data_IF_130658951758
#
_entry.id   IF_130658951758
#
_cell.length_a   1.000
_cell.length_b   1.000
_cell.length_c   1.000
_cell.angle_alpha   90.00
_cell.angle_beta   90.00
_cell.angle_gamma   90.00
#
_symmetry.space_group_name_H-M   'P 1'
#
loop_
_entity.id
_entity.type
_entity.pdbx_description
1 polymer ?
#
# COMPACT_ATOMS: atom_id res chain seq x y z
N UNK A 1 -26.76 -2.33 -10.96
CA UNK A 1 -25.52 -2.69 -11.87
C UNK A 1 -24.91 -4.00 -11.25
N UNK A 2 -24.70 -3.89 -9.67
CA UNK A 2 -23.75 -5.23 -9.30
C UNK A 2 -24.99 -6.20 -8.85
N UNK A 3 -25.15 -7.74 -8.95
CA UNK A 3 -25.95 -8.57 -8.64
C UNK A 3 -25.42 -9.58 -8.15
N UNK A 4 -26.38 -10.23 -7.04
CA UNK A 4 -25.77 -11.51 -6.41
C UNK A 4 -24.95 -12.41 -7.46
N UNK A 5 -24.44 -13.53 -6.95
CA UNK A 5 -23.96 -14.03 -5.67
C UNK A 5 -22.33 -13.07 -5.19
N UNK A 6 -21.72 -11.93 -5.93
CA UNK A 6 -20.71 -11.48 -5.91
C UNK A 6 -20.85 -10.24 -4.75
N UNK A 7 -20.00 -10.26 -3.63
CA UNK A 7 -19.86 -8.89 -3.35
C UNK A 7 -18.61 -8.25 -3.98
N UNK A 8 -19.29 -6.73 -3.85
CA UNK A 8 -18.70 -6.00 -4.67
C UNK A 8 -18.24 -4.61 -3.84
N UNK A 9 -17.17 -4.18 -3.88
CA UNK A 9 -16.05 -2.87 -2.83
C UNK A 9 -14.91 -2.76 -3.77
N UNK A 10 -14.44 -1.80 -3.55
CA UNK A 10 -13.03 -0.81 -4.07
C UNK A 10 -11.84 -1.56 -3.24
N UNK A 11 -11.57 -1.17 -2.06
CA UNK A 11 -10.35 -1.18 -1.25
C UNK A 11 -10.42 -0.16 0.00
N UNK A 12 -8.77 0.85 -0.57
CA UNK A 12 -8.40 1.37 0.49
C UNK A 12 -8.91 3.00 0.27
N UNK A 13 -8.55 3.53 1.45
CA UNK A 13 -9.25 4.95 1.28
C UNK A 13 -7.90 5.67 0.68
N UNK A 14 -8.77 7.29 -0.13
CA UNK A 14 -7.05 7.80 -0.20
C UNK A 14 -6.66 7.06 -1.69
N UNK A 15 -7.86 6.00 -2.08
CA UNK A 15 -7.05 5.85 -3.58
C UNK A 15 -8.25 6.39 -4.58
N UNK A 16 -8.28 7.22 -5.77
CA UNK A 16 -9.14 7.38 -6.23
C UNK A 16 -9.86 6.26 -7.35
N UNK A 17 -11.23 5.55 -7.14
CA UNK A 17 -11.42 4.24 -7.78
C UNK A 17 -12.43 4.77 -9.08
N UNK A 18 -12.41 6.63 -9.62
CA UNK A 18 -12.54 6.38 -10.60
C UNK A 18 -11.40 7.20 -12.08
N UNK A 19 -12.06 6.64 -13.42
CA UNK A 19 -10.86 7.38 -14.25
C UNK A 19 -11.37 8.77 -14.38
N UNK A 20 -10.11 9.53 -15.05
CA UNK A 20 -9.98 10.53 -15.46
C UNK A 20 -11.50 11.45 -15.85
N UNK A 21 -11.74 10.89 -16.52
CA UNK A 21 -13.45 11.34 -17.25
C UNK A 21 -14.58 10.92 -16.33
N UNK A 22 -14.42 10.29 -14.88
CA UNK A 22 -15.80 9.83 -13.94
C UNK A 22 -16.97 9.24 -14.61
N UNK A 23 -16.53 7.92 -15.74
CA UNK A 23 -17.46 7.35 -16.22
C UNK A 23 -16.93 5.75 -15.90
N UNK A 24 -16.36 5.60 -15.39
CA UNK A 24 -15.80 4.22 -15.15
C UNK A 24 -15.12 4.32 -13.92
N UNK A 25 -15.59 3.43 -13.00
CA UNK A 25 -14.82 2.84 -11.76
C UNK A 25 -14.90 1.48 -11.64
N UNK A 26 -13.59 1.88 -10.64
CA UNK A 26 -12.88 0.24 -10.82
C UNK A 26 -13.35 -0.53 -9.57
N UNK A 27 -13.36 -1.66 -9.29
CA UNK A 27 -13.74 -2.60 -7.96
C UNK A 27 -13.18 -3.91 -8.19
N UNK A 28 -13.48 -4.45 -6.41
CA UNK A 28 -13.13 -5.67 -6.69
C UNK A 28 -14.56 -6.94 -6.61
N UNK A 29 -14.61 -7.76 -6.86
CA UNK A 29 -15.38 -8.96 -6.96
C UNK A 29 -15.11 -10.04 -6.21
N UNK A 30 -15.84 -10.20 -4.96
CA UNK A 30 -15.66 -11.37 -4.04
C UNK A 30 -17.00 -12.66 -3.65
N UNK A 31 -16.40 -13.59 -3.40
CA UNK A 31 -17.56 -14.31 -3.06
C UNK A 31 -17.69 -14.53 -1.59
N UNK A 32 -17.16 -13.87 -0.71
CA UNK A 32 -17.43 -13.80 0.70
C UNK A 32 -17.06 -12.48 1.04
N UNK A 33 -17.43 -12.51 2.23
CA UNK A 33 -17.45 -11.24 3.25
C UNK A 33 -17.27 -11.43 4.46
N UNK A 34 -17.26 -12.51 5.12
CA UNK A 34 -17.46 -13.28 6.48
C UNK A 34 -16.27 -13.91 7.15
N UNK A 35 -15.08 -13.76 6.23
CA UNK A 35 -14.03 -13.97 7.05
C UNK A 35 -12.65 -13.52 6.54
N UNK A 36 -11.19 -13.59 6.85
CA UNK A 36 -10.35 -12.61 6.16
C UNK A 36 -9.86 -14.10 5.06
N UNK A 37 -9.18 -13.50 3.40
CA UNK A 37 -9.31 -14.23 2.78
C UNK A 37 -7.59 -15.14 2.90
N UNK A 38 -7.45 -16.03 2.32
CA UNK A 38 -6.38 -16.83 2.53
C UNK A 38 -5.55 -17.22 1.53
N UNK A 39 -4.85 -17.92 1.47
CA UNK A 39 -3.92 -17.99 0.09
C UNK A 39 -4.30 -18.33 -1.20
N UNK A 40 -5.32 -19.20 -1.31
CA UNK A 40 -6.00 -19.29 -2.63
C UNK A 40 -7.14 -18.58 -2.91
N UNK A 41 -7.79 -17.47 -1.95
CA UNK A 41 -8.89 -16.53 -2.34
C UNK A 41 -8.50 -15.45 -2.97
N UNK A 42 -9.32 -15.97 -4.25
CA UNK A 42 -9.30 -14.69 -5.58
C UNK A 42 -9.93 -13.33 -5.11
N UNK A 43 -9.75 -12.46 -5.53
CA UNK A 43 -10.89 -11.44 -6.26
C UNK A 43 -10.67 -11.06 -7.43
N UNK A 44 -11.79 -10.64 -8.38
CA UNK A 44 -11.97 -10.22 -9.37
C UNK A 44 -11.92 -9.07 -9.42
N UNK A 45 -10.78 -8.08 -10.50
CA UNK A 45 -11.00 -6.50 -10.79
C UNK A 45 -11.51 -6.42 -12.22
N UNK A 46 -12.72 -5.26 -11.43
CA UNK A 46 -13.54 -5.19 -12.57
C UNK A 46 -13.83 -3.94 -12.58
N UNK A 47 -14.19 -3.31 -14.03
CA UNK A 47 -14.67 -1.82 -13.99
C UNK A 47 -16.02 -1.71 -14.01
N UNK A 48 -16.56 -0.55 -13.34
CA UNK A 48 -18.42 -0.49 -14.29
C UNK A 48 -18.54 0.97 -14.77
N UNK A 49 -18.73 0.47 -16.38
CA UNK A 49 -18.77 1.45 -16.57
C UNK A 49 -20.11 2.44 -16.77
N UNK A 50 -20.30 3.83 -17.00
CA UNK A 50 -21.88 4.10 -16.57
C UNK A 50 -22.15 4.27 -17.71
N UNK A 51 -21.63 4.75 -18.78
CA UNK A 51 -21.87 4.58 -20.24
C UNK A 51 -22.93 3.30 -20.79
N UNK A 52 -22.28 2.41 -20.99
CA UNK A 52 -22.92 1.22 -21.40
C UNK A 52 -24.09 0.55 -19.67
N UNK A 53 -23.31 0.59 -18.40
CA UNK A 53 -24.62 0.33 -17.76
C UNK A 53 -24.09 -0.80 -17.56
N UNK A 54 -23.00 -1.52 -17.63
CA UNK A 54 -22.29 -2.59 -17.08
C UNK A 54 -20.97 -2.40 -16.49
N UNK A 55 -21.09 -4.08 -15.86
CA UNK A 55 -19.56 -4.02 -15.34
C UNK A 55 -18.52 -4.90 -16.09
N UNK A 56 -17.29 -4.92 -16.47
CA UNK A 56 -16.72 -5.76 -17.02
C UNK A 56 -15.22 -6.33 -16.19
N UNK A 57 -15.51 -7.85 -16.05
CA UNK A 57 -14.23 -7.99 -15.35
C UNK A 57 -12.87 -7.94 -16.45
N UNK A 58 -11.98 -7.58 -15.40
CA UNK A 58 -10.26 -7.42 -16.26
C UNK A 58 -9.48 -8.00 -16.37
N UNK A 59 -9.02 -8.67 -14.53
CA UNK A 59 -8.19 -9.30 -14.13
C UNK A 59 -8.64 -10.38 -12.90
N UNK A 60 -7.79 -11.24 -12.17
CA UNK A 60 -8.25 -11.46 -11.21
C UNK A 60 -7.07 -11.36 -10.34
N UNK A 61 -6.88 -11.36 -9.13
CA UNK A 61 -5.46 -11.26 -8.36
C UNK A 61 -5.85 -12.44 -6.84
N UNK A 62 -4.51 -12.54 -6.51
CA UNK A 62 -4.30 -13.31 -4.80
C UNK A 62 -4.07 -12.39 -4.34
N UNK A 63 -3.06 -11.26 -4.36
CA UNK A 63 -2.59 -10.41 -3.55
C UNK A 63 -3.56 -9.62 -3.04
N UNK A 64 -4.56 -9.36 -1.95
CA UNK A 64 -5.83 -8.79 -1.83
C UNK A 64 -6.08 -8.96 -0.33
N UNK A 65 -6.81 -8.10 -0.27
CA UNK A 65 -7.30 -7.54 1.74
C UNK A 65 -8.87 -6.71 1.61
N UNK A 66 -9.41 -7.08 2.65
CA UNK A 66 -10.67 -6.18 2.53
C UNK A 66 -10.56 -4.97 2.66
N UNK A 67 -9.30 -4.86 3.59
CA UNK A 67 -9.22 -3.13 3.96
C UNK A 67 -8.31 -2.33 2.48
N UNK A 68 -7.28 -2.87 2.21
CA UNK A 68 -6.69 -2.17 1.33
C UNK A 68 -6.71 -2.82 -0.37
N UNK A 69 -7.64 -3.72 -0.17
CA UNK A 69 -7.87 -4.55 -1.80
C UNK A 69 -6.54 -5.00 -2.28
N UNK A 70 -6.28 -4.53 -3.58
CA UNK A 70 -5.05 -4.77 -4.04
C UNK A 70 -4.13 -3.52 -4.07
N UNK A 71 -4.17 -2.37 -3.84
CA UNK A 71 -4.13 -1.46 -4.52
C UNK A 71 -4.03 -0.89 -5.51
N UNK A 72 -5.49 -0.82 -5.79
CA UNK A 72 -5.98 -0.92 -7.54
C UNK A 72 -5.86 0.36 -7.51
N UNK A 73 -4.97 0.98 -8.35
CA UNK A 73 -5.23 2.47 -8.99
C UNK A 73 -5.24 2.63 -10.89
N UNK A 74 -5.94 3.58 -10.97
CA UNK A 74 -5.70 4.04 -12.58
C UNK A 74 -4.32 5.01 -12.81
N UNK A 75 -4.02 4.78 -13.56
CA UNK A 75 -2.22 5.17 -14.23
C UNK A 75 -3.22 6.73 -14.93
N UNK A 76 -2.30 8.20 -14.41
CA UNK A 76 -3.17 9.20 -14.91
C UNK A 76 -3.21 9.24 -16.17
N UNK A 77 -2.39 8.93 -17.28
CA UNK A 77 -2.07 9.26 -18.90
C UNK A 77 -2.89 8.44 -19.37
N UNK A 78 -3.06 6.93 -19.29
CA UNK A 78 -3.40 6.18 -20.19
C UNK A 78 -4.69 5.30 -19.63
N UNK A 79 -5.47 4.43 -20.58
CA UNK A 79 -6.23 3.78 -19.97
C UNK A 79 -5.87 2.38 -19.36
N UNK A 80 -4.03 2.88 -18.83
CA UNK A 80 -4.34 1.53 -17.43
C UNK A 80 -4.81 1.44 -16.47
N UNK A 81 -4.60 0.72 -16.00
CA UNK A 81 -4.43 0.47 -14.34
C UNK A 81 -3.55 -0.69 -13.76
N UNK A 82 -3.39 -0.51 -12.41
CA UNK A 82 -2.30 -1.19 -11.60
C UNK A 82 -2.74 -1.92 -10.80
N UNK A 83 -2.39 -2.66 -10.25
CA UNK A 83 -3.08 -3.82 -9.41
C UNK A 83 -1.80 -4.98 -9.12
N UNK A 84 -1.43 -4.97 -7.37
CA UNK A 84 -0.88 -6.19 -6.87
C UNK A 84 -1.23 -7.44 -6.97
N UNK A 85 -0.63 -8.28 -7.25
CA UNK A 85 -0.85 -9.87 -7.69
C UNK A 85 0.35 -10.91 -7.00
N UNK A 86 -0.07 -12.07 -6.91
CA UNK A 86 0.75 -12.72 -6.48
C UNK A 86 1.63 -13.71 -7.78
N UNK A 87 2.73 -13.56 -7.88
CA UNK A 87 2.73 -14.32 -8.90
C UNK A 87 4.19 -15.56 -8.31
N UNK A 88 3.95 -16.72 -8.33
CA UNK A 88 4.36 -17.53 -7.45
C UNK A 88 4.53 -17.35 -6.22
N UNK A 89 5.54 -17.72 -5.68
CA UNK A 89 6.43 -17.39 -4.06
C UNK A 89 6.22 -15.55 -3.61
N UNK A 90 6.10 -14.99 -4.96
CA UNK A 90 6.79 -13.16 -4.64
C UNK A 90 5.21 -12.80 -4.73
N UNK A 91 5.48 -11.10 -3.93
CA UNK A 91 4.29 -10.26 -5.01
C UNK A 91 4.93 -9.81 -5.52
N UNK A 92 4.27 -8.77 -6.51
CA UNK A 92 4.65 -8.15 -7.66
C UNK A 92 3.32 -7.18 -7.71
N UNK A 93 3.21 -6.06 -8.82
CA UNK A 93 2.50 -5.44 -9.77
C UNK A 93 2.31 -5.68 -11.04
N UNK A 94 1.14 -5.60 -11.41
CA UNK A 94 0.61 -5.71 -13.13
C UNK A 94 0.12 -4.73 -13.37
N UNK A 95 0.67 -3.91 -14.14
CA UNK A 95 0.11 -2.92 -15.14
C UNK A 95 -0.72 -3.64 -15.99
N UNK A 96 -2.41 -2.97 -16.43
CA UNK A 96 -3.35 -3.56 -17.59
C UNK A 96 -3.44 -2.70 -18.06
N UNK A 97 -3.70 -2.59 -19.47
CA UNK A 97 -4.50 -1.79 -20.41
C UNK A 97 -5.80 -2.26 -20.58
N UNK A 98 -6.87 -1.24 -19.68
CA UNK A 98 -8.36 -1.71 -20.49
C UNK A 98 -9.01 -1.51 -21.56
N UNK A 99 -8.40 -0.99 -22.59
CA UNK A 99 -8.96 -1.39 -24.06
C UNK A 99 -8.04 -2.57 -24.58
N UNK A 100 -6.81 -1.98 -24.52
CA UNK A 100 -5.86 -3.51 -25.22
C UNK A 100 -5.94 -4.94 -24.66
N UNK A 101 -5.98 -4.76 -23.58
CA UNK A 101 -5.30 -6.30 -22.68
C UNK A 101 -3.97 -6.34 -22.66
N UNK A 102 -3.00 -5.59 -23.15
CA UNK A 102 -1.55 -5.55 -23.07
C UNK A 102 -1.39 -5.48 -21.56
N UNK A 103 -0.40 -6.07 -20.94
CA UNK A 103 -0.11 -6.59 -19.76
C UNK A 103 1.19 -6.34 -19.69
N UNK A 104 2.07 -5.91 -18.32
CA UNK A 104 3.39 -5.58 -18.30
C UNK A 104 3.52 -5.88 -16.52
N UNK A 105 4.34 -6.64 -15.94
CA UNK A 105 4.63 -6.80 -14.43
C UNK A 105 5.61 -6.70 -13.84
N UNK A 106 5.71 -5.94 -12.56
CA UNK A 106 6.82 -5.42 -12.16
C UNK A 106 7.20 -6.31 -11.12
N UNK A 107 8.18 -5.94 -10.51
CA UNK A 107 9.17 -6.48 -9.80
C UNK A 107 8.98 -6.72 -8.20
N UNK A 108 7.81 -5.70 -7.84
CA UNK A 108 7.22 -5.53 -6.29
C UNK A 108 6.01 -5.03 -6.85
N UNK A 109 4.72 -5.01 -5.48
CA UNK A 109 4.04 -5.07 -5.44
C UNK A 109 3.69 -3.22 -5.12
N UNK A 110 2.58 -2.45 -5.41
CA UNK A 110 2.71 -0.71 -5.09
C UNK A 110 2.00 -0.66 -3.83
N UNK A 111 2.11 0.31 -2.68
CA UNK A 111 1.91 0.82 -1.97
C UNK A 111 0.86 2.06 -1.45
N UNK A 112 1.37 2.85 -3.21
CA UNK A 112 1.04 4.19 -3.14
C UNK A 112 1.26 4.33 -4.78
N UNK A 113 1.12 5.22 -5.11
CA UNK A 113 1.24 6.16 -6.80
C UNK A 113 1.74 7.78 -6.44
N UNK A 114 2.42 7.95 -7.33
CA UNK A 114 2.77 9.56 -7.52
C UNK A 114 1.81 10.25 -8.55
N UNK A 115 1.41 10.99 -8.33
CA UNK A 115 0.35 12.18 -9.39
C UNK A 115 0.70 11.49 -10.48
N UNK A 116 2.04 11.79 -11.26
CA UNK A 116 2.08 11.30 -12.44
C UNK A 116 1.65 10.07 -12.94
N UNK A 117 2.25 9.32 -12.20
CA UNK A 117 1.92 7.54 -12.25
C UNK A 117 3.41 7.05 -12.65
N UNK A 118 4.60 7.91 -12.34
CA UNK A 118 6.20 7.66 -12.74
C UNK A 118 6.31 6.53 -11.57
N UNK A 119 6.35 7.06 -10.28
CA UNK A 119 6.56 6.66 -9.61
C UNK A 119 6.02 5.41 -8.53
N UNK A 120 6.11 4.30 -8.03
CA UNK A 120 5.57 3.57 -7.28
C UNK A 120 6.13 3.02 -5.80
N UNK A 121 5.71 3.79 -4.69
CA UNK A 121 6.11 2.96 -3.29
C UNK A 121 5.84 1.59 -3.20
N UNK A 122 6.72 0.52 -2.48
CA UNK A 122 6.14 -0.29 -1.97
C UNK A 122 6.84 -1.09 -0.35
N UNK A 123 5.92 -1.65 -0.32
CA UNK A 123 5.89 -2.12 0.81
C UNK A 123 6.42 -3.67 1.34
N UNK A 124 6.81 -4.47 2.35
CA UNK A 124 6.83 -5.92 2.47
C UNK A 124 5.91 -6.10 3.03
N UNK A 125 4.92 -6.82 2.06
CA UNK A 125 3.45 -6.84 2.00
C UNK A 125 3.13 -8.49 2.96
N UNK A 126 4.22 -9.58 2.96
CA UNK A 126 4.34 -10.41 3.73
C UNK A 126 4.59 -10.13 5.29
N UNK A 127 5.71 -9.16 5.91
CA UNK A 127 5.58 -9.33 6.91
C UNK A 127 4.74 -8.07 7.26
N UNK A 128 3.81 -7.29 6.60
CA UNK A 128 2.84 -6.99 7.10
C UNK A 128 1.56 -7.62 7.55
N UNK A 129 1.30 -8.31 6.48
CA UNK A 129 0.01 -10.33 6.74
C UNK A 129 0.99 -10.59 8.05
N UNK A 130 1.87 -10.58 8.26
CA UNK A 130 2.32 -11.40 9.69
C UNK A 130 2.37 -10.83 10.22
N UNK A 131 2.28 -9.28 10.55
CA UNK A 131 2.31 -8.55 12.02
C UNK A 131 1.78 -8.12 12.04
N UNK A 132 0.57 -7.67 10.94
CA UNK A 132 -0.98 -7.02 11.20
C UNK A 132 -1.93 -7.71 10.16
N UNK A 133 -2.20 -8.94 10.12
CA UNK A 133 -3.70 -9.96 9.64
C UNK A 133 -4.56 -8.70 9.03
N UNK A 134 -4.70 -8.02 7.59
CA UNK A 134 -5.92 -7.70 7.29
C UNK A 134 -5.17 -6.81 6.48
N UNK A 135 -3.75 -5.98 6.49
CA UNK A 135 -3.43 -4.69 6.21
C UNK A 135 -1.84 -5.58 5.16
N UNK A 136 -1.78 -6.87 5.20
CA UNK A 136 -0.96 -7.76 3.85
C UNK A 136 -1.64 -8.51 3.12
N UNK A 137 -0.80 -9.67 2.90
CA UNK A 137 -1.12 -10.22 1.70
C UNK A 137 -1.03 -11.84 1.58
N UNK A 138 -1.70 -12.71 2.34
CA UNK A 138 -1.45 -14.20 2.05
C UNK A 138 -0.90 -14.92 1.43
N UNK A 139 -0.24 -15.94 1.85
CA UNK A 139 0.64 -16.36 0.36
C UNK A 139 1.50 -16.81 0.34
N UNK A 140 2.34 -15.64 1.11
CA UNK A 140 4.40 -15.64 0.72
C UNK A 140 5.04 -15.54 1.92
N UNK A 141 5.50 -16.18 2.38
CA UNK A 141 6.18 -15.94 4.03
C UNK A 141 7.41 -14.52 4.04
N UNK A 142 7.45 -14.08 4.71
CA UNK A 142 8.13 -12.83 5.41
C UNK A 142 9.86 -13.77 5.54
N UNK A 143 10.49 -13.24 4.30
CA UNK A 143 11.71 -13.51 4.67
C UNK A 143 12.57 -12.90 5.52
N UNK A 144 11.91 -11.82 6.29
CA UNK A 144 12.79 -11.33 7.49
C UNK A 144 12.45 -11.74 8.98
N UNK A 145 11.36 -12.82 8.46
CA UNK A 145 10.79 -13.21 9.71
C UNK A 145 12.06 -13.10 11.27
N UNK A 146 11.37 -12.85 12.50
CA UNK A 146 12.13 -13.00 13.59
C UNK A 146 13.39 -11.92 13.44
N UNK A 147 13.59 -11.30 12.50
CA UNK A 147 14.67 -10.14 12.23
C UNK A 147 13.53 -9.00 12.93
N UNK A 148 14.54 -8.11 13.90
CA UNK A 148 13.59 -7.26 14.25
C UNK A 148 13.69 -5.99 13.89
N UNK A 149 14.54 -5.52 13.12
CA UNK A 149 14.74 -3.97 12.27
C UNK A 149 16.11 -4.20 11.09
N UNK A 150 15.64 -5.19 10.57
CA UNK A 150 16.46 -5.57 8.88
C UNK A 150 16.88 -4.28 7.79
N UNK A 151 18.06 -4.30 7.74
CA UNK A 151 18.63 -3.01 6.75
C UNK A 151 17.80 -3.51 5.59
N UNK A 152 17.29 -4.45 4.63
CA UNK A 152 16.98 -4.84 3.70
C UNK A 152 15.28 -4.90 3.44
N UNK A 153 14.94 -4.71 4.82
CA UNK A 153 13.36 -4.25 4.68
C UNK A 153 13.08 -2.92 5.03
N UNK A 154 12.07 -2.03 4.30
CA UNK A 154 11.49 -0.61 4.76
C UNK A 154 10.22 -0.45 3.61
N UNK A 155 10.22 0.67 3.42
CA UNK A 155 10.22 1.56 2.04
C UNK A 155 10.86 1.35 1.16
N UNK A 156 10.20 0.60 -0.68
CA UNK A 156 11.04 0.87 -1.45
C UNK A 156 9.83 1.39 -2.48
N UNK A 157 11.65 1.71 -3.60
CA UNK A 157 10.55 2.69 -4.32
C UNK A 157 10.68 1.91 -5.84
N UNK A 158 9.68 2.27 -6.21
CA UNK A 158 9.95 1.57 -8.04
C UNK A 158 9.31 2.54 -8.93
N UNK A 159 10.25 2.94 -10.37
CA UNK A 159 10.03 3.63 -11.57
C UNK A 159 9.37 2.63 -12.44
N UNK A 160 7.81 2.64 -12.94
CA UNK A 160 6.93 1.93 -13.23
C UNK A 160 7.51 2.16 -15.01
N UNK A 161 8.13 2.83 -15.02
CA UNK A 161 8.78 3.22 -16.73
C UNK A 161 9.99 2.28 -17.20
N UNK A 162 10.96 1.97 -16.26
CA UNK A 162 12.11 1.24 -16.28
C UNK A 162 11.68 -0.01 -15.78
N UNK A 163 11.30 -0.02 -14.71
CA UNK A 163 10.93 -1.36 -13.72
C UNK A 163 12.22 -1.41 -12.40
N UNK A 164 12.75 -0.37 -12.42
CA UNK A 164 14.24 -0.25 -11.64
C UNK A 164 13.37 -0.02 -9.77
N UNK A 165 13.95 -0.87 -9.05
CA UNK A 165 13.55 -0.80 -7.93
C UNK A 165 14.94 -0.46 -6.70
N UNK A 166 14.57 0.58 -6.16
CA UNK A 166 15.23 0.73 -4.85
C UNK A 166 14.84 0.84 -3.15
N UNK A 167 15.95 0.46 -2.49
CA UNK A 167 15.52 0.71 -1.02
C UNK A 167 15.79 2.25 -0.43
N UNK A 168 14.58 3.02 -0.20
CA UNK A 168 14.62 4.27 -0.13
C UNK A 168 15.02 4.52 1.57
N UNK A 169 13.76 3.53 1.93
CA UNK A 169 14.48 4.14 4.00
C UNK A 169 13.98 2.44 4.49
N UNK A 170 15.11 1.98 5.42
CA UNK A 170 14.93 0.71 5.96
C UNK A 170 14.24 0.83 7.50
N UNK A 171 13.89 -0.58 7.74
CA UNK A 171 13.35 -0.55 8.95
C UNK A 171 14.48 -0.36 9.78
N UNK A 172 16.05 -0.11 9.58
CA UNK A 172 16.91 0.06 10.59
C UNK A 172 17.43 1.14 10.57
N UNK A 173 17.25 2.18 9.03
CA UNK A 173 17.15 3.45 9.59
C UNK A 173 16.72 4.13 10.21
N UNK A 174 14.71 3.88 10.59
CA UNK A 174 14.42 4.30 11.22
C UNK A 174 14.51 3.53 12.89
N UNK A 175 15.03 2.38 12.98
CA UNK A 175 15.02 2.40 14.31
C UNK A 175 16.67 2.85 15.06
N UNK A 176 17.48 3.16 13.79
CA UNK A 176 19.21 4.07 14.58
C UNK A 176 18.47 5.65 14.44
N UNK A 177 17.38 6.47 13.86
CA UNK A 177 17.02 7.44 13.92
C UNK A 177 15.48 7.45 15.49
N UNK A 178 15.26 6.93 15.78
CA UNK A 178 14.30 7.21 16.70
C UNK A 178 14.23 5.75 17.72
N UNK A 179 14.73 4.63 17.79
CA UNK A 179 14.99 3.43 17.80
C UNK A 179 15.27 2.99 19.55
N UNK A 180 16.02 3.73 20.32
CA UNK A 180 16.90 4.25 21.28
C UNK A 180 15.84 3.98 22.82
N UNK A 181 14.58 3.74 22.78
CA UNK A 181 13.58 2.68 23.24
C UNK A 181 13.92 1.42 23.99
N UNK A 182 13.79 0.77 25.23
CA UNK A 182 13.39 -0.39 24.92
C UNK A 182 12.90 -1.09 24.82
N UNK A 183 11.35 -0.53 24.55
CA UNK A 183 10.29 -1.18 23.24
C UNK A 183 10.18 -1.41 22.32
N UNK A 184 11.28 -0.12 21.61
CA UNK A 184 11.55 -0.17 20.01
C UNK A 184 12.74 -1.73 20.04
N UNK A 185 13.72 -1.29 20.38
CA UNK A 185 14.87 -2.03 20.53
C UNK A 185 14.10 -3.91 20.78
N UNK A 186 13.25 -3.90 21.15
CA UNK A 186 12.78 -5.42 21.41
C UNK A 186 11.74 -6.03 20.80
N UNK A 187 11.17 -4.69 19.73
CA UNK A 187 10.00 -5.12 19.17
C UNK A 187 10.29 -5.26 17.40
N UNK A 188 9.66 -5.85 16.94
CA UNK A 188 9.49 -6.37 15.30
C UNK A 188 8.93 -5.42 14.78
N UNK A 189 9.79 -4.30 14.12
CA UNK A 189 9.03 -2.74 13.74
C UNK A 189 8.51 -3.92 12.46
N UNK A 190 7.24 -2.83 11.40
CA UNK A 190 6.86 -2.87 10.29
C UNK A 190 6.40 -1.56 9.64
N UNK A 191 6.35 -1.57 8.30
CA UNK A 191 5.94 -0.48 7.85
C UNK A 191 4.56 -0.83 7.55
N UNK A 192 3.65 0.84 7.54
CA UNK A 192 2.59 0.44 6.82
C UNK A 192 2.21 2.11 5.87
N UNK A 193 1.00 1.91 5.15
CA UNK A 193 0.77 3.37 4.78
C UNK A 193 1.24 3.80 4.39
N UNK A 194 2.01 4.13 3.00
CA UNK A 194 2.95 5.02 2.34
C UNK A 194 1.39 5.97 1.82
N UNK A 195 1.65 7.04 1.34
CA UNK A 195 1.28 8.47 0.69
C UNK A 195 2.03 9.48 0.40
N UNK A 196 2.27 10.04 -1.50
CA UNK A 196 3.15 10.73 -1.58
C UNK A 196 2.34 12.21 -1.25
N UNK A 197 3.09 13.17 -0.99
CA UNK A 197 2.64 14.42 -0.84
C UNK A 197 1.86 15.03 -1.98
N UNK A 198 1.53 16.14 -1.90
CA UNK A 198 0.58 16.74 -3.31
C UNK A 198 1.04 17.14 -4.53
N UNK A 199 2.89 17.14 -4.55
CA UNK A 199 3.58 17.67 -4.96
C UNK A 199 4.68 16.28 -5.62
N UNK A 200 4.51 15.32 -5.11
CA UNK A 200 5.04 14.15 -5.38
C UNK A 200 6.55 14.21 -4.59
N UNK A 201 7.22 15.26 -4.20
CA UNK A 201 8.58 15.50 -3.60
C UNK A 201 8.54 14.89 -2.52
N UNK A 202 8.10 14.50 -1.75
CA UNK A 202 8.41 13.80 -0.98
C UNK A 202 6.79 12.78 -0.68
N UNK A 203 7.26 11.60 0.64
CA UNK A 203 6.35 10.60 0.96
C UNK A 203 5.97 10.76 2.61
N UNK A 204 4.61 10.13 2.85
CA UNK A 204 4.59 9.55 4.37
C UNK A 204 4.24 8.12 4.65
N UNK A 205 5.24 7.34 5.76
CA UNK A 205 4.95 5.63 6.23
C UNK A 205 4.81 6.08 7.31
N UNK A 206 4.03 5.08 7.85
CA UNK A 206 4.14 5.03 9.06
C UNK A 206 5.12 3.30 9.48
N UNK A 207 5.58 3.85 10.75
CA UNK A 207 6.64 2.86 11.90
C UNK A 207 5.69 2.07 12.70
N UNK A 208 5.20 1.00 12.84
CA UNK A 208 4.24 0.47 13.78
C UNK A 208 5.12 -0.89 14.28
N UNK A 209 5.10 -1.18 15.83
CA UNK A 209 5.20 -1.84 16.40
C UNK A 209 4.13 -2.89 17.42
N UNK A 210 3.48 -3.96 17.78
CA UNK A 210 3.11 -4.35 18.38
C UNK A 210 3.02 -4.49 20.11
N UNK A 211 1.94 -4.03 20.78
CA UNK A 211 2.12 -3.77 22.43
C UNK A 211 0.45 -4.28 23.05
N UNK A 212 1.03 -5.66 23.18
CA UNK A 212 -0.68 -6.34 23.84
C UNK A 212 -1.20 -6.57 22.90
N UNK A 213 -2.81 -6.12 23.02
CA UNK A 213 -3.51 -6.40 21.59
C UNK A 213 -3.77 -5.19 20.82
N UNK A 214 -2.67 -4.20 21.44
CA UNK A 214 -2.89 -3.09 20.01
C UNK A 214 -1.36 -2.82 19.77
N UNK A 215 -1.27 -0.98 19.30
CA UNK A 215 -0.18 -0.85 18.58
C UNK A 215 0.35 0.51 18.67
N UNK A 216 1.84 0.54 18.96
CA UNK A 216 2.33 1.80 18.84
C UNK A 216 2.40 2.44 17.34
N UNK A 217 2.31 3.45 16.60
CA UNK A 217 2.72 4.02 15.51
C UNK A 217 3.57 5.36 15.93
N UNK A 218 4.33 5.41 14.96
CA UNK A 218 4.64 7.04 14.33
C UNK A 218 5.33 6.72 12.92
N UNK A 219 4.74 8.52 12.67
CA UNK A 219 4.88 8.87 11.70
C UNK A 219 6.21 9.56 11.07
N UNK A 220 6.45 9.03 9.66
CA UNK A 220 7.95 9.47 9.28
C UNK A 220 7.51 10.12 7.84
N UNK A 221 8.47 10.95 7.25
CA UNK A 221 8.32 11.64 5.92
C UNK A 221 9.47 11.36 5.15
N UNK A 222 9.59 11.00 4.18
CA UNK A 222 11.38 10.95 3.08
C UNK A 222 11.24 11.65 1.06
N UNK A 223 12.00 12.20 1.21
CA UNK A 223 12.25 12.18 -0.18
C UNK A 223 12.32 10.41 -0.82
N UNK A 224 12.30 10.79 -2.15
CA UNK A 224 12.67 9.05 -2.56
C UNK A 224 13.68 8.98 -3.10
N UNK A 225 14.88 9.62 -2.72
CA UNK A 225 16.20 9.12 -2.47
C UNK A 225 16.62 8.79 -1.11
N UNK A 226 15.85 8.90 0.15
CA UNK A 226 16.23 8.43 1.49
C UNK A 226 16.92 9.56 2.34
N UNK A 227 17.03 10.60 1.63
CA UNK A 227 18.05 11.26 2.07
C UNK A 227 18.01 12.45 3.03
N UNK A 228 16.28 12.42 2.92
CA UNK A 228 15.83 13.69 4.36
C UNK A 228 14.98 13.07 5.18
N UNK A 229 14.92 11.93 5.61
CA UNK A 229 14.09 11.29 6.39
C UNK A 229 14.06 12.09 7.73
N UNK A 230 12.56 12.44 8.50
CA UNK A 230 11.94 13.40 9.12
C UNK A 230 11.32 12.35 9.89
N UNK A 231 11.33 12.24 11.57
CA UNK A 231 10.08 11.38 12.28
C UNK A 231 9.33 13.19 12.76
N UNK A 232 8.15 12.90 12.48
CA UNK A 232 7.11 14.48 12.39
C UNK A 232 6.40 13.80 13.86
N UNK A 233 5.87 12.50 14.56
CA UNK A 233 5.22 12.13 15.07
C UNK A 233 5.99 10.73 15.97
N UNK A 234 6.27 10.75 16.83
CA UNK A 234 7.24 9.70 17.81
C UNK A 234 5.84 8.46 18.05
N UNK A 235 6.29 7.44 18.45
CA UNK A 235 5.74 6.44 18.80
C UNK A 235 4.28 6.55 20.11
N UNK A 236 3.22 6.32 19.18
CA UNK A 236 1.86 6.75 20.20
C UNK A 236 1.02 6.51 19.39
N UNK A 237 0.01 6.94 19.27
CA UNK A 237 -1.04 7.17 18.59
C UNK A 237 -1.13 7.54 17.19
N UNK A 238 -1.04 7.37 16.26
CA UNK A 238 -1.14 7.79 14.76
C UNK A 238 -2.27 6.65 14.12
N UNK A 239 -3.30 7.55 13.29
CA UNK A 239 -4.43 6.66 12.78
C UNK A 239 -4.27 7.21 11.11
N UNK A 240 -5.70 7.61 10.99
CA UNK A 240 -5.70 8.81 9.70
C UNK A 240 -4.86 9.96 9.59
N UNK A 241 -4.83 10.18 8.21
CA UNK A 241 -3.77 11.42 7.89
C UNK A 241 -3.69 11.65 6.51
N UNK A 242 -4.31 12.50 6.08
CA UNK A 242 -3.48 13.29 4.54
C UNK A 242 -2.87 14.15 4.35
N UNK A 243 -2.40 14.47 2.75
CA UNK A 243 -1.40 15.79 2.93
C UNK A 243 -2.84 17.04 2.63
N UNK A 244 -2.64 17.82 3.01
CA UNK A 244 -2.83 19.50 2.90
C UNK A 244 -2.26 19.75 1.67
N UNK A 245 -1.34 19.89 1.75
CA UNK A 245 -0.30 20.78 0.83
C UNK A 245 1.20 19.94 0.83
N UNK A 246 2.16 20.68 0.04
CA UNK A 246 3.10 19.80 -0.08
C UNK A 246 4.16 19.98 1.51
N UNK A 247 3.82 21.22 2.45
CA UNK A 247 5.08 20.77 3.73
C UNK A 247 3.74 19.94 4.69
N UNK A 248 2.39 20.22 4.52
CA UNK A 248 1.42 20.07 5.79
C UNK A 248 0.07 19.37 5.66
N UNK A 249 0.56 17.86 6.75
CA UNK A 249 -0.28 17.10 7.20
C UNK A 249 -1.41 17.38 7.92
N UNK A 250 -2.45 16.62 7.55
CA UNK A 250 -3.95 16.73 8.93
C UNK A 250 -3.48 15.06 9.26
N UNK A 251 -3.63 15.14 10.51
CA UNK A 251 -3.25 13.72 11.23
C UNK A 251 -4.48 13.52 12.39
N UNK A 252 -4.95 12.42 12.50
CA UNK A 252 -5.88 12.31 14.10
C UNK A 252 -4.41 11.53 14.81
N UNK A 253 -3.65 11.82 15.77
CA UNK A 253 -2.46 11.62 16.88
C UNK A 253 -2.81 12.03 17.85
N UNK A 254 -2.42 11.21 18.64
CA UNK A 254 -1.77 11.38 20.04
C UNK A 254 -0.52 12.12 20.28
N UNK A 255 -0.56 13.83 20.48
CA UNK A 255 0.86 14.22 20.11
C UNK A 255 0.86 14.57 21.93
N UNK A 256 1.92 13.93 21.91
CA UNK A 256 2.50 14.37 23.70
C UNK A 256 2.61 15.85 23.31
N UNK A 257 2.29 16.77 24.28
CA UNK A 257 2.42 18.25 24.41
C UNK A 257 4.05 17.93 24.33
N UNK A 258 4.43 19.30 23.06
CA UNK A 258 5.81 19.51 23.48
C UNK A 258 6.09 20.72 24.90
N UNK A 259 6.81 20.21 25.58
CA UNK A 259 6.75 20.80 26.87
C UNK A 259 7.21 22.69 26.33
#
# INVERSE_FOLDING_TARGET
>A
MTSPPGYHFFGYYGIKPWDASENRLLCLEVLFQDRPPGATDRATIAVVDFGTRTILPLAQTLAWNFQQGCMLHWLPRQSEIIYNERIGDRFASVVLNVETWERRTLSRPISALSHDGRFGLSLNFARLHAKRPGYGYAGVADPYAGQKHPSEDGVYALDLESGEVWLVVSLHDVFDMRGQGEEVRNAELWFNHTLFNTDDSRFVFLSRFAVGTGRKSAMFTSDLEGSDLRCLIDYGLVSHFDWLDPGTILVWANIKRLG
#
